data_IF_585882818541
#
_entry.id   IF_585882818541
#
_cell.length_a   1.000
_cell.length_b   1.000
_cell.length_c   1.000
_cell.angle_alpha   90.00
_cell.angle_beta   90.00
_cell.angle_gamma   90.00
#
_symmetry.space_group_name_H-M   'P 1'
#
loop_
_entity.id
_entity.type
_entity.pdbx_description
1 polymer ?
#
# COMPACT_ATOMS: atom_id res chain seq x y z
N UNK A 1 -2.49 -18.15 -42.74
CA UNK A 1 -1.48 -18.59 -41.48
C UNK A 1 -0.96 -18.06 -40.87
N UNK A 2 -1.85 -16.49 -40.78
CA UNK A 2 -1.04 -15.73 -39.71
C UNK A 2 -1.82 -15.15 -38.06
N UNK A 3 -3.02 -15.88 -38.04
CA UNK A 3 -4.47 -15.83 -37.49
C UNK A 3 -3.78 -16.69 -36.09
N UNK A 4 -2.95 -18.18 -36.47
CA UNK A 4 -3.33 -19.75 -35.56
C UNK A 4 -1.88 -18.44 -35.03
N UNK A 5 -0.35 -18.01 -35.22
CA UNK A 5 0.70 -17.91 -34.77
C UNK A 5 0.57 -16.51 -33.69
N UNK A 6 -0.51 -15.13 -33.95
CA UNK A 6 -1.14 -14.72 -33.12
C UNK A 6 -1.66 -15.07 -31.99
N UNK A 7 -2.50 -16.48 -32.19
CA UNK A 7 -3.33 -16.93 -30.87
C UNK A 7 -2.61 -17.46 -30.07
N UNK A 8 -1.63 -18.27 -30.62
CA UNK A 8 -0.63 -19.02 -29.81
C UNK A 8 0.53 -18.19 -28.77
N UNK A 9 0.72 -16.95 -29.21
CA UNK A 9 1.66 -15.78 -28.45
C UNK A 9 0.53 -15.05 -27.71
N UNK A 10 -0.43 -15.48 -27.84
CA UNK A 10 -1.27 -14.36 -26.43
C UNK A 10 -1.80 -15.54 -25.79
N UNK A 11 -2.19 -16.79 -26.24
CA UNK A 11 -2.18 -17.67 -25.68
C UNK A 11 -0.86 -18.23 -24.14
N UNK A 12 0.37 -18.13 -24.94
CA UNK A 12 1.13 -18.32 -24.40
C UNK A 12 1.81 -17.05 -23.61
N UNK A 13 1.47 -15.64 -23.17
CA UNK A 13 1.48 -14.32 -22.44
C UNK A 13 0.28 -14.64 -21.33
N UNK A 14 -1.08 -14.91 -21.81
CA UNK A 14 -1.70 -15.53 -20.71
C UNK A 14 -1.62 -16.89 -19.50
N UNK A 15 -0.53 -17.64 -20.16
CA UNK A 15 -0.34 -19.12 -19.34
C UNK A 15 0.84 -18.28 -18.47
N UNK A 16 2.04 -17.21 -19.16
CA UNK A 16 2.78 -16.84 -18.12
C UNK A 16 2.64 -15.71 -17.04
N UNK A 17 1.05 -15.31 -17.36
CA UNK A 17 0.80 -14.13 -16.42
C UNK A 17 0.39 -14.93 -15.35
N UNK A 18 -0.17 -15.88 -15.93
CA UNK A 18 -1.53 -16.48 -14.83
C UNK A 18 -0.44 -17.28 -13.56
N UNK A 19 0.87 -18.17 -13.90
CA UNK A 19 1.67 -18.57 -13.44
C UNK A 19 3.03 -17.37 -12.55
N UNK A 20 2.81 -16.05 -12.94
CA UNK A 20 2.98 -15.13 -11.91
C UNK A 20 2.35 -14.53 -11.30
N UNK A 21 1.08 -14.35 -11.47
CA UNK A 21 0.47 -13.90 -10.34
C UNK A 21 0.08 -14.90 -9.37
N UNK A 22 -0.28 -16.15 -9.52
CA UNK A 22 0.11 -17.29 -8.68
C UNK A 22 0.94 -17.89 -7.63
N UNK A 23 2.29 -17.34 -8.43
CA UNK A 23 2.97 -17.23 -7.29
C UNK A 23 3.47 -15.89 -6.44
N UNK A 24 2.82 -14.82 -6.74
CA UNK A 24 3.03 -13.82 -6.13
C UNK A 24 1.90 -13.58 -5.44
N UNK A 25 0.57 -14.54 -5.44
CA UNK A 25 -0.35 -14.80 -4.16
C UNK A 25 0.60 -15.74 -3.26
N UNK A 26 0.78 -16.47 -3.68
CA UNK A 26 1.10 -17.76 -2.67
C UNK A 26 2.05 -17.13 -1.43
N UNK A 27 2.67 -16.60 -2.61
CA UNK A 27 4.23 -15.69 -1.32
C UNK A 27 3.42 -14.56 -0.26
N UNK A 28 2.31 -13.52 -0.63
CA UNK A 28 1.98 -12.66 -0.23
C UNK A 28 1.03 -13.67 0.93
N UNK A 29 0.30 -14.96 0.79
CA UNK A 29 -0.11 -15.50 1.56
C UNK A 29 0.28 -16.28 2.69
N UNK A 30 1.74 -16.74 2.53
CA UNK A 30 2.81 -16.90 3.43
C UNK A 30 2.86 -16.02 4.06
N UNK A 31 3.45 -14.77 3.79
CA UNK A 31 3.60 -13.37 4.54
C UNK A 31 2.44 -13.01 5.31
N UNK A 32 1.17 -13.66 4.93
CA UNK A 32 -0.01 -13.12 5.69
C UNK A 32 -0.12 -14.43 6.59
N UNK A 33 -0.08 -15.27 6.58
CA UNK A 33 -0.49 -16.43 7.75
C UNK A 33 1.17 -16.44 8.50
N UNK A 34 2.53 -15.93 8.08
CA UNK A 34 3.37 -15.89 9.30
C UNK A 34 3.15 -14.68 9.88
N UNK A 35 2.47 -13.52 10.02
CA UNK A 35 1.80 -12.22 10.76
C UNK A 35 1.38 -12.82 11.95
N UNK A 36 1.05 -14.38 12.00
CA UNK A 36 -0.35 -14.94 12.94
C UNK A 36 -0.11 -15.30 14.15
N UNK A 37 1.46 -15.28 14.88
CA UNK A 37 1.69 -16.05 15.90
C UNK A 37 2.69 -14.79 16.83
N UNK A 38 1.90 -13.91 16.89
CA UNK A 38 2.28 -12.45 17.97
C UNK A 38 1.68 -12.39 18.85
N UNK A 39 2.48 -13.70 19.95
CA UNK A 39 1.72 -13.49 21.79
C UNK A 39 1.10 -12.33 22.45
N UNK A 40 -0.37 -12.42 22.53
CA UNK A 40 -0.57 -11.24 22.99
C UNK A 40 -0.28 -10.68 24.46
N UNK A 41 0.89 -10.17 24.56
CA UNK A 41 0.91 -9.05 25.92
C UNK A 41 0.38 -7.54 25.33
N UNK A 42 -0.54 -7.49 26.17
CA UNK A 42 -1.11 -6.08 26.49
C UNK A 42 -0.63 -4.72 25.93
N UNK A 43 -0.18 -4.58 25.33
CA UNK A 43 0.72 -2.97 25.28
C UNK A 43 -0.40 -1.95 24.15
N UNK A 44 -1.42 -1.84 23.64
CA UNK A 44 -2.71 -1.24 23.16
C UNK A 44 -2.95 -1.75 21.66
N UNK A 45 -4.54 -1.74 21.24
CA UNK A 45 -4.61 -2.12 19.74
C UNK A 45 -4.38 -1.17 18.89
N UNK A 46 -3.32 -1.33 18.18
CA UNK A 46 -2.56 -0.70 17.13
C UNK A 46 -3.10 -0.05 16.04
N UNK A 47 -4.18 -0.74 15.81
CA UNK A 47 -4.95 -0.98 14.77
C UNK A 47 -5.73 0.65 14.37
N UNK A 48 -6.36 0.44 15.84
CA UNK A 48 -7.30 1.38 16.50
C UNK A 48 -6.37 2.79 16.70
N UNK A 49 -5.25 2.62 17.12
CA UNK A 49 -4.42 4.35 17.37
C UNK A 49 -3.96 4.34 16.09
N UNK A 50 -3.83 3.71 14.90
CA UNK A 50 -3.11 4.18 14.01
C UNK A 50 -4.33 4.82 12.97
N UNK A 51 -5.60 4.26 13.23
CA UNK A 51 -6.72 5.17 12.98
C UNK A 51 -7.25 6.13 13.14
N UNK A 52 -6.93 6.46 14.55
CA UNK A 52 -7.05 7.68 15.13
C UNK A 52 -5.95 8.91 14.97
N UNK A 53 -4.48 8.24 14.35
CA UNK A 53 -3.41 9.12 14.05
C UNK A 53 -3.97 9.55 12.78
N UNK A 54 -4.56 8.84 11.99
CA UNK A 54 -4.75 9.26 10.55
C UNK A 54 -5.93 10.38 10.77
N UNK A 55 -6.81 10.29 11.39
CA UNK A 55 -7.87 11.15 11.65
C UNK A 55 -7.12 12.08 11.88
N UNK A 56 -6.56 12.85 13.61
CA UNK A 56 -5.76 13.42 13.33
C UNK A 56 -4.85 14.60 12.52
N UNK A 57 -4.13 13.72 11.85
CA UNK A 57 -2.72 14.32 10.59
C UNK A 57 -4.18 14.64 9.47
N UNK A 58 -5.10 14.57 9.74
CA UNK A 58 -6.37 15.16 8.37
C UNK A 58 -5.90 13.78 7.16
N UNK A 59 -5.80 12.85 7.27
CA UNK A 59 -5.16 11.61 6.07
C UNK A 59 -6.22 10.93 5.79
N UNK A 60 -6.34 10.23 4.52
CA UNK A 60 -7.57 9.52 4.25
C UNK A 60 -7.88 8.07 4.86
N UNK A 61 -9.06 8.24 5.62
CA UNK A 61 -9.64 6.92 6.33
C UNK A 61 -10.66 6.17 5.16
N UNK A 62 -11.20 4.56 5.24
CA UNK A 62 -12.01 4.66 4.86
C UNK A 62 -13.23 4.89 5.89
N UNK A 63 -14.57 4.88 5.30
CA UNK A 63 -15.41 5.31 5.68
C UNK A 63 -16.07 4.37 6.93
N UNK A 64 -16.26 2.98 6.91
CA UNK A 64 -16.25 1.93 8.06
C UNK A 64 -15.07 2.50 9.24
N UNK A 65 -14.16 2.40 8.76
CA UNK A 65 -12.69 2.70 9.70
C UNK A 65 -13.13 4.39 10.65
N UNK A 66 -13.28 5.41 10.10
CA UNK A 66 -13.73 6.34 10.51
C UNK A 66 -15.26 6.42 11.55
N UNK A 67 -15.99 5.50 10.93
CA UNK A 67 -17.65 5.03 12.06
C UNK A 67 -17.15 4.47 13.22
N UNK A 68 -16.03 3.44 13.18
CA UNK A 68 -16.12 2.80 14.35
C UNK A 68 -15.18 3.91 15.04
N UNK A 69 -14.44 5.04 15.02
CA UNK A 69 -13.69 5.86 16.02
C UNK A 69 -15.45 6.39 16.87
N UNK A 70 -15.15 6.35 18.13
CA UNK A 70 -15.86 7.17 18.81
C UNK A 70 -15.66 8.97 19.25
N UNK A 71 -16.23 9.31 19.44
CA UNK A 71 -16.35 10.58 19.07
C UNK A 71 -15.06 11.67 20.54
N UNK A 72 -15.44 10.39 21.71
CA UNK A 72 -13.92 10.88 22.54
C UNK A 72 -12.58 10.51 22.12
N UNK A 73 -12.30 10.43 20.72
CA UNK A 73 -11.26 9.96 19.95
C UNK A 73 -11.10 10.90 18.44
N UNK A 74 -11.77 11.83 18.30
CA UNK A 74 -12.02 12.79 17.58
C UNK A 74 -11.09 13.86 17.88
N UNK A 75 -9.63 13.95 17.86
CA UNK A 75 -9.11 15.09 18.66
C UNK A 75 -8.48 16.06 17.37
N UNK A 76 -8.98 17.59 17.35
CA UNK A 76 -8.55 18.66 16.78
C UNK A 76 -7.25 18.39 16.47
N UNK A 77 -6.51 18.38 17.27
CA UNK A 77 -5.26 19.08 17.40
C UNK A 77 -4.38 17.78 18.17
N UNK A 78 -3.09 18.06 17.25
CA UNK A 78 -2.08 16.56 17.46
C UNK A 78 -1.52 16.48 18.55
N UNK A 79 -1.18 17.92 19.62
CA UNK A 79 -1.25 17.80 21.35
C UNK A 79 -2.20 16.99 21.96
N UNK A 80 -3.02 17.04 21.65
CA UNK A 80 -4.61 16.54 22.25
C UNK A 80 -4.41 14.61 22.14
N UNK A 81 -3.76 14.44 20.94
CA UNK A 81 -3.79 13.15 20.76
C UNK A 81 -2.04 12.20 21.35
N UNK A 82 -1.23 13.47 21.47
CA UNK A 82 -0.15 13.26 22.35
C UNK A 82 -0.55 13.05 23.67
N UNK A 83 -1.23 13.69 24.40
CA UNK A 83 -1.53 14.08 25.43
C UNK A 83 -2.69 12.54 25.98
N UNK A 84 -3.20 12.14 25.24
CA UNK A 84 -4.28 11.13 25.22
C UNK A 84 -3.28 9.69 25.31
N UNK A 85 -2.20 9.87 24.14
CA UNK A 85 -1.82 8.47 24.26
C UNK A 85 -0.38 8.49 25.82
N UNK A 86 0.16 9.23 25.84
CA UNK A 86 0.73 9.34 27.15
C UNK A 86 0.09 9.03 28.40
N UNK A 87 -1.18 9.64 28.70
CA UNK A 87 -2.34 9.22 29.67
C UNK A 87 -3.01 7.45 29.61
N UNK A 88 -2.86 6.94 28.49
CA UNK A 88 -2.95 5.74 28.06
C UNK A 88 -2.04 4.62 28.22
N UNK A 89 -0.51 5.23 28.11
CA UNK A 89 0.63 4.42 28.59
C UNK A 89 0.95 4.73 30.10
N UNK A 90 0.28 5.80 30.57
CA UNK A 90 0.38 6.34 32.20
C UNK A 90 0.86 4.67 33.05
N UNK A 91 -0.13 4.24 33.09
CA UNK A 91 -0.35 3.24 33.62
C UNK A 91 0.89 1.60 33.72
N UNK A 92 1.64 1.27 32.46
CA UNK A 92 3.16 1.08 32.37
C UNK A 92 3.90 1.74 33.47
N UNK A 93 4.73 0.66 33.50
CA UNK A 93 6.00 0.91 34.41
C UNK A 93 7.18 1.03 33.83
N UNK A 94 8.23 1.49 33.87
CA UNK A 94 9.07 1.92 32.89
C UNK A 94 10.10 0.80 32.21
N UNK A 95 10.07 -0.45 32.65
CA UNK A 95 10.62 -1.57 31.79
C UNK A 95 9.44 -2.23 30.57
N UNK A 96 7.84 -1.92 31.12
CA UNK A 96 7.01 -2.55 30.33
C UNK A 96 6.91 -1.81 29.01
N UNK A 97 7.29 0.05 29.33
CA UNK A 97 7.38 0.75 28.18
C UNK A 97 8.42 0.56 27.72
N UNK A 98 10.04 0.09 28.14
CA UNK A 98 11.12 -0.21 27.15
C UNK A 98 11.01 -1.42 26.47
N UNK A 99 9.81 -2.31 26.91
CA UNK A 99 9.44 -3.72 26.04
C UNK A 99 8.62 -3.02 25.21
N UNK A 100 7.39 -2.10 24.84
CA UNK A 100 6.62 -1.45 24.13
C UNK A 100 7.62 -0.76 23.16
N UNK A 101 8.36 -0.21 23.45
CA UNK A 101 9.17 0.48 22.84
C UNK A 101 9.98 -0.38 21.90
N UNK A 102 10.78 -1.04 22.22
CA UNK A 102 11.22 -2.03 21.38
C UNK A 102 10.52 -2.66 20.47
N UNK A 103 8.98 -3.23 20.49
CA UNK A 103 7.90 -3.68 19.82
C UNK A 103 7.53 -2.75 18.93
N UNK A 104 7.36 -1.45 19.23
CA UNK A 104 7.00 -0.36 18.03
C UNK A 104 8.39 -0.64 17.00
N UNK A 105 9.36 0.03 17.75
CA UNK A 105 10.63 -0.19 16.62
C UNK A 105 10.77 -1.89 15.59
N UNK A 106 10.57 -2.91 16.21
CA UNK A 106 10.06 -3.96 15.39
C UNK A 106 9.37 -4.03 14.57
N UNK A 107 8.51 -3.40 14.52
CA UNK A 107 6.85 -3.17 13.83
C UNK A 107 7.63 -1.99 12.51
N UNK A 108 8.03 -0.93 13.22
CA UNK A 108 8.64 -0.48 12.23
C UNK A 108 9.81 -0.55 10.85
N UNK A 109 10.98 -1.60 11.50
CA UNK A 109 11.61 -2.27 10.88
C UNK A 109 11.13 -3.15 10.08
N UNK A 110 9.81 -3.85 10.08
CA UNK A 110 9.10 -4.71 9.48
C UNK A 110 8.58 -3.79 8.23
N UNK A 111 8.68 -2.54 8.18
CA UNK A 111 8.10 -1.73 6.88
C UNK A 111 8.91 -1.22 6.07
N UNK A 112 9.82 -0.97 6.73
CA UNK A 112 11.16 -0.80 5.74
C UNK A 112 11.60 -1.49 4.41
N UNK A 113 11.77 -2.98 4.50
CA UNK A 113 11.83 -3.56 3.45
C UNK A 113 11.31 -3.79 2.68
N UNK A 114 9.65 -3.40 2.91
CA UNK A 114 8.49 -3.21 2.05
C UNK A 114 8.52 -1.72 0.99
N UNK A 115 9.15 -0.86 2.13
CA UNK A 115 9.16 0.35 1.02
C UNK A 115 10.41 0.83 -0.04
N UNK A 116 10.92 0.33 -0.03
CA UNK A 116 12.65 -0.10 -0.68
C UNK A 116 12.12 -1.33 -1.81
N UNK A 117 11.38 -2.62 -1.76
CA UNK A 117 10.66 -3.54 -2.40
C UNK A 117 9.92 -2.43 -3.67
N UNK A 118 8.93 -1.66 -3.05
CA UNK A 118 8.25 -0.96 -4.02
C UNK A 118 8.73 -0.52 -4.34
N UNK A 119 10.07 0.90 -4.06
CA UNK A 119 10.40 1.88 -4.79
C UNK A 119 11.07 1.29 -5.76
N UNK A 120 11.41 0.24 -5.89
CA UNK A 120 12.53 -1.27 -7.03
C UNK A 120 11.27 -1.21 -8.10
N UNK A 121 10.49 -2.69 -7.61
CA UNK A 121 9.18 -2.64 -7.92
C UNK A 121 7.91 -1.57 -8.84
N UNK A 122 7.86 -0.56 -8.42
CA UNK A 122 7.24 0.39 -8.92
C UNK A 122 7.96 0.82 -10.42
N UNK A 123 9.04 1.09 -10.50
CA UNK A 123 9.71 1.88 -11.90
C UNK A 123 9.41 0.49 -12.66
N UNK A 124 9.86 -0.61 -12.21
CA UNK A 124 10.27 -2.19 -13.16
C UNK A 124 9.12 -2.24 -13.91
N UNK A 125 7.43 -2.07 -13.03
CA UNK A 125 5.64 -2.81 -13.74
C UNK A 125 5.93 -1.48 -14.27
N UNK A 126 6.04 -0.16 -13.64
CA UNK A 126 6.17 0.83 -15.06
C UNK A 126 6.34 1.15 -16.30
N UNK A 127 7.53 0.58 -16.54
CA UNK A 127 8.34 0.54 -17.64
C UNK A 127 8.26 -0.81 -18.66
N UNK A 128 7.58 -1.81 -17.82
CA UNK A 128 7.08 -2.76 -18.67
C UNK A 128 5.81 -2.16 -19.27
N UNK A 129 4.71 -1.96 -18.05
CA UNK A 129 3.67 -1.06 -18.54
C UNK A 129 4.14 -0.33 -19.95
N UNK A 130 4.55 0.75 -20.07
CA UNK A 130 4.95 2.18 -21.23
C UNK A 130 5.65 1.15 -22.41
N UNK A 131 6.57 0.04 -22.37
CA UNK A 131 7.26 -0.39 -23.32
C UNK A 131 5.74 -1.21 -24.06
N UNK A 132 4.96 -1.96 -23.42
CA UNK A 132 4.07 -2.82 -23.92
C UNK A 132 2.99 -1.86 -24.37
N UNK A 133 2.71 -0.51 -23.75
CA UNK A 133 1.79 0.71 -24.72
C UNK A 133 1.90 0.98 -25.86
N UNK A 134 3.70 1.37 -25.67
CA UNK A 134 4.69 1.90 -26.99
C UNK A 134 4.45 1.14 -28.30
N UNK A 135 4.83 -0.54 -27.68
CA UNK A 135 4.45 -1.67 -28.55
C UNK A 135 3.33 -1.68 -29.31
N UNK A 136 2.11 -1.59 -28.53
CA UNK A 136 0.73 -1.48 -29.12
C UNK A 136 0.42 -0.40 -29.92
N UNK A 137 0.90 0.76 -29.52
CA UNK A 137 0.79 2.05 -30.33
C UNK A 137 1.57 1.91 -31.78
N UNK A 138 2.55 1.25 -31.88
CA UNK A 138 2.88 1.29 -32.85
C UNK A 138 2.30 -0.28 -34.04
N UNK A 139 1.91 -1.15 -33.38
CA UNK A 139 1.25 -2.02 -34.08
C UNK A 139 -0.11 -1.41 -34.80
N UNK A 140 -0.79 -0.39 -33.72
CA UNK A 140 -1.98 0.29 -34.18
C UNK A 140 -1.57 1.16 -35.70
N UNK A 141 -0.71 1.74 -35.20
CA UNK A 141 0.25 2.69 -36.15
C UNK A 141 0.34 1.71 -37.86
N UNK A 142 1.23 0.81 -37.40
CA UNK A 142 1.30 -0.11 -38.80
C UNK A 142 0.20 -0.19 -39.43
N UNK A 143 -0.79 -0.14 -39.30
CA UNK A 143 -2.28 -0.85 -40.14
C UNK A 143 -2.55 0.52 -40.71
N UNK A 144 -2.34 0.41 -42.02
CA UNK A 144 -2.15 1.63 -43.25
C UNK A 144 -3.77 1.04 -43.42
N UNK A 145 -4.73 1.47 -42.94
CA UNK A 145 -6.79 1.54 -43.54
C UNK A 145 -7.28 2.63 -43.37
N UNK A 146 -7.95 2.87 -44.77
CA UNK A 146 -8.51 4.21 -45.24
C UNK A 146 -10.12 3.75 -44.83
N UNK A 147 -10.40 3.00 -43.81
CA UNK A 147 -11.84 2.92 -43.19
C UNK A 147 -12.18 3.31 -42.11
N UNK A 148 -13.29 4.26 -41.90
CA UNK A 148 -13.71 4.64 -40.70
C UNK A 148 -13.73 3.45 -39.07
N UNK A 149 -14.55 2.35 -39.79
CA UNK A 149 -14.66 1.36 -38.61
C UNK A 149 -13.05 0.86 -37.95
N UNK A 150 -11.98 1.08 -38.29
CA UNK A 150 -10.58 0.40 -38.30
C UNK A 150 -10.09 1.49 -37.03
N UNK A 151 -10.09 2.82 -37.68
CA UNK A 151 -9.88 4.29 -37.01
C UNK A 151 -10.79 3.90 -35.42
N UNK A 152 -11.76 3.91 -35.30
CA UNK A 152 -12.82 4.45 -34.21
C UNK A 152 -12.64 2.99 -32.94
N UNK A 153 -12.05 1.90 -33.86
CA UNK A 153 -11.05 0.93 -32.87
C UNK A 153 -10.27 1.09 -32.27
N UNK A 154 -9.33 1.64 -33.00
CA UNK A 154 -7.62 2.06 -32.45
C UNK A 154 -8.09 3.48 -31.43
N UNK A 155 -8.95 4.38 -31.87
CA UNK A 155 -9.49 5.41 -30.46
C UNK A 155 -9.92 4.55 -29.40
N UNK A 156 -10.70 3.86 -29.50
CA UNK A 156 -11.08 2.86 -28.39
C UNK A 156 -10.65 2.39 -27.51
N UNK A 157 -9.54 1.51 -27.98
CA UNK A 157 -8.04 0.91 -27.55
C UNK A 157 -7.37 1.53 -27.01
N UNK A 158 -6.97 2.92 -27.43
CA UNK A 158 -6.55 4.08 -26.66
C UNK A 158 -6.61 4.69 -25.70
N UNK A 159 -8.00 5.05 -25.49
CA UNK A 159 -8.81 5.52 -24.42
C UNK A 159 -8.53 4.14 -23.60
N UNK A 160 -8.49 3.12 -23.52
CA UNK A 160 -8.94 1.79 -22.71
C UNK A 160 -7.38 1.41 -22.22
N UNK A 161 -6.13 2.22 -22.89
CA UNK A 161 -5.10 2.04 -22.36
C UNK A 161 -4.79 2.95 -21.12
N UNK A 162 -5.36 4.29 -21.32
CA UNK A 162 -5.34 5.19 -20.86
C UNK A 162 -5.85 5.70 -19.46
N UNK A 163 -7.16 4.68 -19.57
CA UNK A 163 -8.25 4.43 -18.47
C UNK A 163 -7.24 3.36 -17.84
N UNK A 164 -6.80 2.24 -17.84
CA UNK A 164 -5.89 1.52 -17.27
C UNK A 164 -4.55 2.00 -16.60
N UNK A 165 -3.56 2.79 -17.22
CA UNK A 165 -2.45 3.12 -16.71
C UNK A 165 -3.22 4.29 -15.57
N UNK A 166 -4.03 5.58 -15.78
CA UNK A 166 -4.33 6.08 -14.83
C UNK A 166 -4.76 5.46 -13.37
N UNK A 167 -5.61 3.43 -13.55
CA UNK A 167 -6.10 3.38 -12.86
C UNK A 167 -4.88 2.75 -12.03
N UNK A 168 -3.73 2.49 -12.86
CA UNK A 168 -2.33 1.75 -12.07
C UNK A 168 -1.85 2.93 -11.26
N UNK A 169 -1.96 4.02 -11.90
CA UNK A 169 -0.56 5.22 -10.97
C UNK A 169 -1.42 6.04 -9.74
N UNK A 170 -2.90 5.89 -9.68
CA UNK A 170 -3.48 5.96 -8.25
C UNK A 170 -3.62 4.96 -7.48
N UNK A 171 -3.47 3.40 -7.77
CA UNK A 171 -3.45 2.27 -6.79
C UNK A 171 -1.68 2.82 -6.32
N UNK A 172 -0.66 3.20 -7.20
CA UNK A 172 0.18 3.18 -6.82
C UNK A 172 0.43 4.46 -6.15
N UNK A 173 0.06 5.58 -6.26
CA UNK A 173 0.22 6.49 -5.36
C UNK A 173 -0.72 6.47 -3.59
N UNK A 174 -1.83 5.85 -4.02
CA UNK A 174 -2.24 5.59 -2.38
C UNK A 174 -1.63 4.82 -1.87
N UNK A 175 -1.13 3.53 -2.40
CA UNK A 175 -0.16 2.91 -1.64
C UNK A 175 0.99 2.97 -0.99
N UNK A 176 1.59 4.37 -1.97
CA UNK A 176 3.54 4.85 -1.07
C UNK A 176 2.44 5.77 -0.13
N UNK A 177 1.32 6.58 -0.46
CA UNK A 177 0.62 7.29 0.79
C UNK A 177 0.53 6.26 2.14
N UNK A 178 -0.13 5.40 2.40
CA UNK A 178 -0.43 4.69 2.79
C UNK A 178 0.93 3.66 3.80
N UNK A 179 1.89 3.45 3.26
CA UNK A 179 3.04 3.33 3.27
C UNK A 179 3.85 4.58 4.40
N UNK A 180 3.77 5.58 4.20
CA UNK A 180 4.26 6.49 4.51
C UNK A 180 3.16 6.80 5.90
N UNK A 181 2.15 6.83 5.74
CA UNK A 181 1.77 7.37 7.15
C UNK A 181 2.13 6.39 8.05
N UNK A 182 2.00 4.98 7.87
CA UNK A 182 2.66 4.17 9.05
C UNK A 182 3.90 4.86 9.17
N UNK A 183 4.85 4.58 8.98
CA UNK A 183 6.65 4.76 9.11
C UNK A 183 5.90 5.94 9.91
N UNK A 184 5.60 7.22 9.29
CA UNK A 184 5.53 8.45 10.28
C UNK A 184 4.31 7.77 11.69
N UNK A 185 3.29 7.18 11.93
CA UNK A 185 2.93 7.01 12.74
C UNK A 185 3.52 6.42 14.13
N UNK A 186 4.26 5.10 13.54
CA UNK A 186 5.63 4.41 14.47
C UNK A 186 6.39 5.49 14.98
N UNK A 187 6.83 6.28 14.32
CA UNK A 187 8.19 7.49 14.49
C UNK A 187 7.45 8.26 15.79
N UNK A 188 6.72 9.04 15.32
CA UNK A 188 6.05 9.38 16.23
C UNK A 188 5.32 9.08 17.46
N UNK A 189 4.71 7.84 17.65
CA UNK A 189 4.37 6.72 18.76
C UNK A 189 5.62 6.42 19.51
N UNK A 190 7.12 6.07 19.10
CA UNK A 190 8.11 5.78 19.58
C UNK A 190 8.48 7.12 20.38
N UNK A 191 8.67 8.19 19.33
CA UNK A 191 8.91 9.47 20.37
C UNK A 191 7.97 9.52 20.85
N UNK A 192 6.97 9.64 21.53
CA UNK A 192 6.06 9.84 22.55
C UNK A 192 6.79 8.65 23.74
N UNK A 193 6.50 7.59 23.63
CA UNK A 193 6.99 6.45 24.16
C UNK A 193 8.88 6.59 25.34
N UNK A 194 9.55 7.13 24.33
CA UNK A 194 11.02 7.57 24.59
C UNK A 194 10.72 8.59 25.73
N UNK A 195 9.96 9.91 25.59
CA UNK A 195 9.78 10.55 26.24
C UNK A 195 9.08 10.51 27.59
N UNK A 196 8.48 9.49 27.48
CA UNK A 196 7.67 9.16 28.98
C UNK A 196 8.58 8.43 29.62
N UNK A 197 9.81 7.71 28.99
CA UNK A 197 10.65 6.53 29.67
C UNK A 197 11.81 7.56 30.31
N UNK A 198 12.32 8.96 29.27
CA UNK A 198 12.99 10.03 29.97
C UNK A 198 12.79 10.89 31.38
N UNK A 199 11.12 10.58 31.32
CA UNK A 199 10.59 11.02 32.64
C UNK A 199 10.15 10.14 34.00
N UNK A 200 10.59 9.44 33.88
CA UNK A 200 10.18 7.99 34.68
C UNK A 200 11.59 8.05 35.38
#
# INVERSE_FOLDING_TARGET
MTLGILSNELISLLTWTEKIYTCLLIKIREKIMNKGKERKKCYVDLKKEFTIYKYVCRRRIKFNERKSLNDLVKFDTHNEWIHYVVCSNKVYSKDELEEFRAYLIQRQRNINPSKEYWSLSVPVCMTIILDRAMNMLDVLGKIQKKSVGIIMVIIIGVFVIEVFIVGVLVFLIKNIGDYEDRINFYKDYISIIENMIKKL
#
